data_IF_560460679948
#
_entry.id   IF_560460679948
#
_cell.length_a   1.000
_cell.length_b   1.000
_cell.length_c   1.000
_cell.angle_alpha   90.00
_cell.angle_beta   90.00
_cell.angle_gamma   90.00
#
_symmetry.space_group_name_H-M   'P 1'
#
loop_
_entity.id
_entity.type
_entity.pdbx_description
1 polymer ?
#
# COMPACT_ATOMS: atom_id res chain seq x y z
N UNK A 1 1.39 -18.21 12.94
CA UNK A 1 0.84 -17.05 11.65
C UNK A 1 1.12 -15.69 11.94
N UNK A 2 1.37 -14.71 11.59
CA UNK A 2 1.90 -13.26 11.51
C UNK A 2 1.13 -12.36 10.92
N UNK A 3 0.36 -11.77 11.61
CA UNK A 3 -0.89 -10.74 10.10
C UNK A 3 0.52 -9.28 10.18
N UNK A 4 0.27 -8.99 8.97
CA UNK A 4 1.06 -8.05 8.57
C UNK A 4 0.27 -7.06 7.57
N UNK A 5 -0.56 -5.48 8.17
CA UNK A 5 -0.88 -4.45 7.23
C UNK A 5 -0.10 -4.03 6.61
N UNK A 6 -0.04 -4.36 5.45
CA UNK A 6 1.60 -4.00 4.55
C UNK A 6 1.80 -2.38 4.65
N UNK A 7 0.88 -1.59 4.40
CA UNK A 7 1.11 -0.05 4.66
C UNK A 7 1.67 -0.05 6.01
N UNK A 8 2.25 -0.46 6.67
CA UNK A 8 2.23 0.07 8.09
C UNK A 8 3.41 -0.71 8.67
N UNK A 9 3.64 -1.20 7.72
CA UNK A 9 4.81 -2.75 8.67
C UNK A 9 6.38 -2.23 8.07
N UNK A 10 6.72 -1.70 7.15
CA UNK A 10 8.18 -1.67 6.74
C UNK A 10 8.32 -0.74 5.33
N UNK A 11 8.73 0.17 5.01
CA UNK A 11 9.24 0.89 3.28
C UNK A 11 10.28 0.41 3.13
N UNK A 12 10.47 -0.62 1.84
CA UNK A 12 11.33 -0.99 1.77
C UNK A 12 12.03 -0.53 -0.03
N UNK A 13 10.88 -0.04 -0.40
CA UNK A 13 11.47 0.85 -1.76
C UNK A 13 10.47 1.98 -2.25
N UNK A 14 11.05 3.42 -1.43
CA UNK A 14 10.58 4.25 -1.37
C UNK A 14 10.47 5.12 -2.58
N UNK A 15 10.49 4.65 -3.72
CA UNK A 15 10.33 5.06 -5.22
C UNK A 15 9.09 4.40 -5.45
N UNK A 16 8.01 3.87 -4.58
CA UNK A 16 7.18 3.20 -4.73
C UNK A 16 5.56 4.03 -3.89
N UNK A 17 6.13 4.97 -3.22
CA UNK A 17 5.28 5.49 -2.42
C UNK A 17 4.17 6.19 -3.01
N UNK A 18 2.87 6.67 -2.02
CA UNK A 18 2.36 7.14 -2.43
C UNK A 18 2.95 8.75 -2.11
N UNK A 19 2.14 9.70 -3.36
CA UNK A 19 2.64 10.83 -3.20
C UNK A 19 1.65 11.95 -2.83
N UNK A 20 2.14 12.91 -1.55
CA UNK A 20 0.82 13.63 -1.33
C UNK A 20 -0.11 14.28 -2.38
N UNK A 21 -1.16 14.53 -2.15
CA UNK A 21 -2.42 15.05 -3.20
C UNK A 21 -2.42 13.82 -4.49
N UNK A 22 -1.66 12.78 -5.07
CA UNK A 22 -1.66 11.79 -6.09
C UNK A 22 -2.75 11.95 -6.47
N UNK A 23 -3.95 11.28 -5.31
CA UNK A 23 -5.30 11.37 -6.02
C UNK A 23 -6.42 11.70 -4.68
N UNK A 24 -7.23 11.51 -4.99
CA UNK A 24 -8.49 11.69 -4.15
C UNK A 24 -9.12 10.42 -3.55
N UNK A 25 -9.26 10.00 -2.38
CA UNK A 25 -9.18 8.86 -1.61
C UNK A 25 -11.24 9.41 -0.80
N UNK A 26 -11.99 8.64 -1.12
CA UNK A 26 -13.60 9.13 0.03
C UNK A 26 -13.62 10.33 0.38
N UNK A 27 -13.01 11.22 -0.99
CA UNK A 27 -13.49 12.79 -0.91
C UNK A 27 -12.07 13.25 -0.16
N UNK A 28 -11.25 13.05 0.19
CA UNK A 28 -10.05 13.60 1.01
C UNK A 28 -8.47 12.97 -0.12
N UNK A 29 -7.85 14.08 -0.13
CA UNK A 29 -6.58 14.20 -1.05
C UNK A 29 -5.77 13.10 -0.04
N UNK A 30 -5.21 11.98 -0.49
CA UNK A 30 -4.34 11.01 -0.10
C UNK A 30 -3.24 11.48 0.59
N UNK A 31 -2.60 11.62 1.26
CA UNK A 31 -0.89 11.88 2.01
C UNK A 31 -0.16 11.20 2.73
N UNK A 32 1.02 11.13 1.78
CA UNK A 32 2.30 10.65 2.56
C UNK A 32 2.64 10.95 4.05
N UNK A 33 2.94 10.52 4.92
CA UNK A 33 3.46 10.02 6.07
C UNK A 33 4.39 9.78 6.44
N UNK A 34 5.80 10.81 6.64
CA UNK A 34 7.10 10.57 6.70
C UNK A 34 7.87 9.80 8.08
N UNK A 35 6.86 10.58 9.10
CA UNK A 35 7.13 10.00 10.59
C UNK A 35 6.57 8.97 10.99
N UNK A 36 6.98 7.91 11.21
CA UNK A 36 6.65 6.47 11.70
C UNK A 36 6.45 6.26 13.17
N UNK A 37 6.45 7.53 13.52
CA UNK A 37 6.18 7.61 15.05
C UNK A 37 4.48 8.24 14.97
N UNK A 38 4.48 9.02 14.02
CA UNK A 38 2.84 9.47 14.56
C UNK A 38 1.79 8.68 14.43
N UNK A 39 1.07 9.01 16.40
CA UNK A 39 0.26 7.91 16.15
C UNK A 39 -1.25 7.78 15.18
N UNK A 40 -1.10 6.23 15.21
CA UNK A 40 -2.50 5.68 14.22
C UNK A 40 -3.81 6.39 14.69
N UNK A 41 -4.43 7.39 13.85
CA UNK A 41 -5.96 7.67 13.87
C UNK A 41 -6.95 6.22 13.40
N UNK A 42 -7.53 5.87 13.97
CA UNK A 42 -8.59 4.77 13.50
C UNK A 42 -9.36 6.03 12.07
N UNK A 43 -9.35 6.80 11.94
CA UNK A 43 -9.90 7.79 10.81
C UNK A 43 -8.98 8.25 9.63
N UNK A 44 -7.83 7.37 10.01
CA UNK A 44 -6.47 7.75 8.73
C UNK A 44 -7.23 7.10 7.76
N UNK A 45 -8.13 6.95 6.82
CA UNK A 45 -7.95 6.50 5.70
C UNK A 45 -7.38 7.12 4.83
N UNK A 46 -6.80 8.13 4.46
CA UNK A 46 -6.26 8.85 3.49
C UNK A 46 -4.69 8.67 3.40
N UNK A 47 -4.37 8.57 4.55
CA UNK A 47 -2.84 8.65 4.91
C UNK A 47 -2.07 7.23 4.60
N UNK A 48 -1.06 7.68 4.06
CA UNK A 48 0.03 6.18 3.41
C UNK A 48 0.81 6.39 4.25
N UNK A 49 1.81 5.49 5.26
CA UNK A 49 3.27 5.20 5.40
C UNK A 49 4.27 4.84 4.24
N UNK A 50 3.74 3.77 2.87
CA UNK A 50 4.47 3.39 2.22
C UNK A 50 5.13 2.05 2.37
N UNK A 51 4.93 1.19 3.45
CA UNK A 51 4.92 -0.38 3.72
C UNK A 51 4.92 -0.60 2.50
N UNK A 52 5.35 -1.71 2.16
CA UNK A 52 5.72 -2.17 0.84
C UNK A 52 6.26 -3.74 0.84
N UNK A 53 6.06 -4.82 -0.10
CA UNK A 53 6.54 -5.90 -0.18
C UNK A 53 8.08 -5.81 -0.04
N UNK A 54 8.96 -5.04 -0.59
CA UNK A 54 9.90 -4.76 -0.18
C UNK A 54 10.80 -5.01 0.88
N UNK A 55 9.70 -3.90 1.50
CA UNK A 55 9.72 -3.88 3.34
C UNK A 55 9.89 -5.31 3.75
N UNK A 56 8.38 -5.87 3.69
CA UNK A 56 8.21 -7.56 4.23
C UNK A 56 9.76 -8.24 3.89
N UNK A 57 10.29 -8.15 2.79
CA UNK A 57 11.50 -9.01 2.09
C UNK A 57 12.20 -8.56 3.03
N UNK A 58 12.77 -7.09 3.47
CA UNK A 58 13.56 -6.83 4.15
C UNK A 58 13.64 -7.40 5.21
N UNK A 59 12.44 -7.15 6.39
CA UNK A 59 12.25 -8.08 7.61
C UNK A 59 12.08 -9.33 7.82
N UNK A 60 12.28 -10.24 6.45
CA UNK A 60 11.82 -11.88 6.78
C UNK A 60 12.74 -12.22 7.69
N UNK A 61 14.17 -12.03 7.82
CA UNK A 61 15.15 -12.80 9.05
C UNK A 61 14.46 -12.31 10.74
N UNK A 62 13.93 -10.97 10.45
CA UNK A 62 13.04 -10.73 12.07
C UNK A 62 12.12 -11.17 12.30
N UNK A 63 11.22 -11.58 10.95
CA UNK A 63 9.62 -12.63 11.32
C UNK A 63 10.33 -13.83 11.45
N UNK A 64 11.42 -14.25 11.26
CA UNK A 64 12.53 -15.63 11.64
C UNK A 64 12.30 -16.01 12.87
N UNK A 65 13.12 -14.61 13.36
CA UNK A 65 13.62 -14.73 14.80
C UNK A 65 12.85 -14.93 15.82
N UNK A 66 11.13 -14.66 15.10
CA UNK A 66 9.91 -14.41 16.02
C UNK A 66 9.66 -15.75 15.65
N UNK A 67 10.10 -16.54 15.10
CA UNK A 67 9.50 -17.72 14.78
C UNK A 67 8.16 -17.82 14.53
N UNK A 68 7.93 -17.10 13.14
CA UNK A 68 6.68 -17.14 12.40
C UNK A 68 6.94 -17.91 11.79
N UNK A 69 5.81 -18.86 10.82
CA UNK A 69 5.75 -20.06 10.11
C UNK A 69 5.06 -19.85 8.84
N UNK A 70 3.80 -18.81 9.41
CA UNK A 70 2.95 -18.41 8.11
C UNK A 70 3.17 -16.80 8.20
N UNK A 71 2.76 -16.10 7.10
CA UNK A 71 2.34 -14.63 7.21
C UNK A 71 1.05 -15.01 6.19
N UNK A 72 0.25 -13.97 6.72
CA UNK A 72 -0.95 -13.11 6.46
C UNK A 72 -1.16 -11.64 6.27
N UNK A 73 -1.31 -11.41 4.88
CA UNK A 73 -0.93 -10.10 4.62
C UNK A 73 -2.45 -9.66 4.19
N UNK A 74 -2.60 -8.68 4.91
CA UNK A 74 -3.45 -7.52 3.52
C UNK A 74 -3.54 -7.51 2.09
N UNK A 75 -4.44 -7.61 1.68
CA UNK A 75 -4.63 -7.51 -0.08
C UNK A 75 -3.41 -7.20 -0.69
N UNK A 76 -2.66 -7.41 -1.56
CA UNK A 76 -1.84 -6.89 -2.06
C UNK A 76 -2.01 -6.31 -3.85
N UNK A 77 -3.50 -6.02 -3.92
CA UNK A 77 -3.86 -5.93 -5.52
C UNK A 77 -4.44 -4.22 -5.63
N UNK A 78 -4.59 -3.87 -6.87
CA UNK A 78 -4.68 -2.53 -7.13
C UNK A 78 -5.70 -1.93 -6.44
N UNK A 79 -5.71 -1.04 -5.43
CA UNK A 79 -6.50 -0.46 -4.99
C UNK A 79 -6.32 0.88 -4.20
N UNK A 80 -7.39 1.78 -3.76
CA UNK A 80 -7.29 3.18 -3.82
C UNK A 80 -6.99 3.06 -2.43
N UNK A 81 -7.44 2.67 -1.58
CA UNK A 81 -7.20 2.54 0.01
C UNK A 81 -5.80 1.66 0.46
N UNK A 82 -5.36 2.45 1.47
CA UNK A 82 -4.10 2.26 2.71
C UNK A 82 -4.39 0.01 2.52
N UNK A 83 -5.26 0.03 2.85
CA UNK A 83 -5.63 -0.91 3.11
C UNK A 83 -5.98 -2.29 2.15
N UNK A 84 -6.40 -1.58 0.74
CA UNK A 84 -6.25 -2.55 -0.22
C UNK A 84 -7.62 -3.92 -0.05
N UNK A 85 -8.53 -3.69 1.08
CA UNK A 85 -9.91 -4.30 1.14
C UNK A 85 -10.56 -4.37 -0.17
N UNK A 86 -10.49 -2.78 -0.43
CA UNK A 86 -11.62 -2.32 -1.78
C UNK A 86 -11.13 -2.14 -3.05
N UNK A 87 -10.30 -3.32 -3.35
CA UNK A 87 -9.64 -4.02 -4.34
C UNK A 87 -10.67 -3.49 -5.92
N UNK A 88 -9.47 -3.15 -6.68
CA UNK A 88 -10.18 -2.73 -8.05
C UNK A 88 -9.88 -3.57 -9.14
N UNK A 89 -8.35 -4.14 -8.83
CA UNK A 89 -8.28 -5.08 -10.13
C UNK A 89 -7.39 -6.22 -9.09
N UNK A 90 -7.63 -7.36 -9.39
CA UNK A 90 -7.59 -8.69 -8.94
C UNK A 90 -6.23 -9.40 -9.82
N UNK A 91 -5.76 -8.63 -11.35
CA UNK A 91 -5.12 -9.40 -12.19
C UNK A 91 -3.36 -8.70 -12.15
N UNK A 92 -3.66 -7.87 -11.03
CA UNK A 92 -2.21 -6.79 -10.91
C UNK A 92 -1.84 -6.61 -9.79
N UNK A 93 -0.58 -6.57 -8.77
CA UNK A 93 -0.15 -5.67 -7.87
C UNK A 93 -0.44 -4.80 -7.70
N UNK A 94 -0.40 -3.86 -7.04
CA UNK A 94 -0.96 -2.61 -6.48
C UNK A 94 0.80 -1.77 -6.87
N UNK A 95 0.92 -0.88 -7.42
CA UNK A 95 2.31 0.06 -7.72
C UNK A 95 2.74 0.67 -6.25
N UNK A 96 1.87 0.79 -5.47
CA UNK A 96 2.67 1.13 -4.64
C UNK A 96 3.12 0.17 -3.61
N UNK A 97 2.87 -0.84 -3.61
CA UNK A 97 3.34 -2.22 -3.35
C UNK A 97 4.79 -3.20 -3.98
N UNK A 98 5.08 -2.97 -5.01
CA UNK A 98 5.78 -3.63 -5.86
C UNK A 98 6.62 -2.76 -7.45
N UNK A 99 7.13 -2.97 -7.79
CA UNK A 99 7.94 -2.60 -8.76
C UNK A 99 6.89 -3.05 -9.90
N UNK A 100 7.15 -1.96 -10.89
CA UNK A 100 6.16 -1.90 -12.20
C UNK A 100 7.30 -2.46 -13.22
N UNK A 101 6.81 -3.19 -13.83
CA UNK A 101 7.76 -4.05 -14.62
C UNK A 101 7.51 -3.37 -16.03
N UNK A 102 5.70 -3.05 -16.46
CA UNK A 102 5.41 -2.80 -17.67
C UNK A 102 4.37 -1.67 -17.28
N UNK A 103 3.91 -0.38 -17.68
CA UNK A 103 3.09 -0.17 -17.11
C UNK A 103 2.16 0.75 -18.60
N UNK A 104 0.81 0.29 -18.99
CA UNK A 104 0.13 0.35 -20.27
C UNK A 104 -1.04 1.22 -20.05
N UNK A 105 -0.81 2.44 -19.02
CA UNK A 105 -1.29 3.58 -19.06
C UNK A 105 -1.75 4.09 -17.72
N UNK A 106 -0.83 4.24 -16.71
CA UNK A 106 -1.16 4.55 -15.57
C UNK A 106 -2.68 3.84 -14.56
N UNK A 107 -1.99 3.70 -13.20
CA UNK A 107 -2.77 2.86 -12.63
C UNK A 107 -4.03 3.40 -11.68
N UNK A 108 -3.51 4.40 -11.48
CA UNK A 108 -4.77 5.42 -10.83
C UNK A 108 -5.29 6.88 -11.46
N UNK A 109 -6.24 7.35 -11.66
CA UNK A 109 -6.55 8.57 -11.68
C UNK A 109 -6.60 9.42 -10.70
N UNK A 110 -7.07 10.98 -10.91
CA UNK A 110 -7.13 11.89 -10.10
C UNK A 110 -8.39 11.47 -9.05
N UNK A 111 -9.07 10.74 -9.11
CA UNK A 111 -10.35 10.09 -8.02
C UNK A 111 -10.38 9.01 -7.72
N UNK A 112 -9.84 8.27 -6.95
CA UNK A 112 -10.29 6.64 -6.27
C UNK A 112 -11.60 6.32 -6.41
N UNK A 113 -12.19 7.59 -5.97
CA UNK A 113 -13.71 6.98 -5.61
C UNK A 113 -14.45 6.46 -6.44
N UNK A 114 -14.07 6.57 -8.16
CA UNK A 114 -14.87 5.71 -9.03
C UNK A 114 -13.59 4.54 -9.85
N UNK A 115 -14.78 3.53 -9.56
CA UNK A 115 -14.17 2.51 -10.23
C UNK A 115 -13.16 1.80 -11.45
N UNK A 116 -13.51 3.10 -12.01
CA UNK A 116 -12.72 3.32 -13.44
C UNK A 116 -11.26 4.00 -13.45
N UNK A 117 -11.37 4.39 -12.40
CA UNK A 117 -9.51 4.77 -11.86
C UNK A 117 -8.36 3.54 -11.48
N UNK A 118 -8.43 2.48 -11.48
CA UNK A 118 -7.39 1.44 -11.64
C UNK A 118 -7.12 1.79 -13.13
N UNK A 119 -6.11 2.04 -13.62
CA UNK A 119 -5.80 1.79 -14.96
C UNK A 119 -4.37 1.22 -15.10
N UNK A 120 -4.47 0.13 -16.27
CA UNK A 120 -2.70 -0.49 -16.93
C UNK A 120 -2.52 0.12 -18.18
#
# INVERSE_FOLDING_TARGET
MYQIFIDRFCNGDPDNDVVSDEYIYIGFPVMKIDDWREDLSLLDVDRFYGGDIQGIWDKLDYLQSLKVEVLYLSPVFVSPSNHKYDCQDYEHIDPHYGVIVKDEGGLVTGDASDNGNAKR
#
